data_IF_737468979378
#
_entry.id   IF_737468979378
#
_cell.length_a   1.000
_cell.length_b   1.000
_cell.length_c   1.000
_cell.angle_alpha   90.00
_cell.angle_beta   90.00
_cell.angle_gamma   90.00
#
_symmetry.space_group_name_H-M   'P 1'
#
loop_
_entity.id
_entity.type
_entity.pdbx_description
1 polymer ?
#
# COMPACT_ATOMS: atom_id res chain seq x y z
N UNK A 1 48.80 8.72 39.90
CA UNK A 1 47.64 7.96 39.58
C UNK A 1 46.24 8.24 38.75
N UNK A 2 46.54 8.41 37.53
CA UNK A 2 45.00 9.24 37.28
C UNK A 2 44.60 8.01 36.52
N UNK A 3 43.24 7.43 37.47
CA UNK A 3 42.53 6.47 36.50
C UNK A 3 41.53 7.76 36.49
N UNK A 4 40.34 7.15 35.62
CA UNK A 4 39.22 7.81 35.86
C UNK A 4 39.19 8.93 34.30
N UNK A 5 39.15 8.98 33.15
CA UNK A 5 38.87 9.45 31.86
C UNK A 5 38.13 8.20 30.59
N UNK A 6 38.11 7.16 30.79
CA UNK A 6 37.81 5.74 29.54
C UNK A 6 36.50 5.62 30.27
N UNK A 7 36.06 5.33 30.92
CA UNK A 7 34.96 4.47 31.35
C UNK A 7 33.59 4.79 30.58
N UNK A 8 33.40 6.67 30.05
CA UNK A 8 32.59 7.13 29.95
C UNK A 8 31.87 6.35 28.32
N UNK A 9 33.01 6.51 27.58
CA UNK A 9 33.07 6.37 26.07
C UNK A 9 32.63 4.87 25.94
N UNK A 10 33.09 3.57 26.45
CA UNK A 10 32.53 2.47 26.22
C UNK A 10 31.40 1.53 26.78
N UNK A 11 31.03 2.54 28.17
CA UNK A 11 29.52 2.17 28.77
C UNK A 11 28.69 2.79 27.39
N UNK A 12 28.80 3.95 27.12
CA UNK A 12 27.30 4.26 26.16
C UNK A 12 27.22 3.06 24.65
N UNK A 13 28.33 3.07 24.35
CA UNK A 13 28.66 1.95 23.14
C UNK A 13 28.25 0.62 23.34
N UNK A 14 28.37 -0.11 24.75
CA UNK A 14 27.51 -1.31 24.88
C UNK A 14 25.94 -1.23 25.05
N UNK A 15 25.86 0.01 25.90
CA UNK A 15 24.24 0.06 26.26
C UNK A 15 23.38 0.44 25.14
N UNK A 16 23.92 0.82 24.06
CA UNK A 16 23.32 1.29 22.81
C UNK A 16 23.27 0.26 21.99
N UNK A 17 24.22 -0.92 22.13
CA UNK A 17 23.93 -2.10 21.47
C UNK A 17 23.19 -3.10 22.26
N UNK A 18 23.16 -3.07 23.55
CA UNK A 18 21.60 -3.99 24.21
C UNK A 18 20.18 -3.61 23.45
N UNK A 19 20.06 -2.48 23.35
CA UNK A 19 18.75 -1.89 23.00
C UNK A 19 18.60 -1.85 21.79
N UNK A 20 19.66 -3.12 20.82
CA UNK A 20 19.08 -2.73 19.21
C UNK A 20 18.09 -4.10 19.00
N UNK A 21 17.07 -4.01 18.49
CA UNK A 21 16.38 -5.32 18.66
C UNK A 21 16.53 -6.05 16.96
N UNK A 22 16.07 -7.67 17.20
CA UNK A 22 16.38 -7.85 15.70
C UNK A 22 14.91 -7.86 15.71
N UNK A 23 14.88 -7.54 14.00
CA UNK A 23 14.14 -8.07 13.24
C UNK A 23 13.30 -9.68 12.87
N UNK A 24 12.55 -10.10 13.55
CA UNK A 24 12.26 -11.55 13.30
C UNK A 24 10.99 -11.39 12.12
N UNK A 25 10.75 -10.95 11.64
CA UNK A 25 9.31 -10.63 10.44
C UNK A 25 10.49 -11.37 9.32
N UNK A 26 9.56 -12.30 9.06
CA UNK A 26 9.55 -13.38 7.66
C UNK A 26 9.35 -12.34 6.36
N UNK A 27 10.22 -12.92 5.29
CA UNK A 27 10.09 -12.47 4.16
C UNK A 27 8.93 -12.08 3.52
N UNK A 28 8.20 -11.28 2.74
CA UNK A 28 6.86 -11.36 2.60
C UNK A 28 6.98 -12.34 1.13
N UNK A 29 5.87 -13.40 1.33
CA UNK A 29 5.71 -14.16 0.08
C UNK A 29 4.17 -13.93 -0.76
N UNK A 30 3.80 -13.89 -1.67
CA UNK A 30 2.39 -13.35 -1.99
C UNK A 30 1.82 -14.66 -2.26
N UNK A 31 0.63 -15.05 -1.13
CA UNK A 31 -0.08 -16.60 -1.24
C UNK A 31 -0.57 -16.82 -3.13
N UNK A 32 -0.44 -18.18 -3.29
CA UNK A 32 -0.45 -18.71 -4.37
C UNK A 32 -2.05 -18.64 -4.19
N UNK A 33 -2.82 -18.39 -5.14
CA UNK A 33 -4.20 -18.49 -5.90
C UNK A 33 -4.55 -19.75 -6.53
N UNK A 34 -5.32 -20.70 -6.36
CA UNK A 34 -5.72 -21.74 -7.21
C UNK A 34 -6.74 -21.00 -8.17
N UNK A 35 -6.34 -20.62 -9.30
CA UNK A 35 -7.35 -19.68 -10.51
C UNK A 35 -7.51 -21.33 -11.27
N UNK A 36 -8.14 -21.62 -12.03
CA UNK A 36 -8.32 -22.42 -13.34
C UNK A 36 -7.16 -21.64 -14.43
N UNK A 37 -6.80 -22.41 -15.46
CA UNK A 37 -5.64 -21.97 -16.02
C UNK A 37 -6.56 -21.20 -17.18
N UNK A 38 -7.61 -22.14 -17.78
CA UNK A 38 -8.80 -21.30 -18.72
C UNK A 38 -10.12 -21.55 -18.41
N UNK A 39 -10.40 -20.14 -18.65
CA UNK A 39 -12.23 -19.89 -18.24
C UNK A 39 -13.73 -20.78 -19.07
N UNK A 40 -14.47 -20.99 -18.38
CA UNK A 40 -14.90 -21.60 -20.30
C UNK A 40 -15.60 -20.62 -20.74
N UNK A 41 -15.41 -20.47 -21.98
CA UNK A 41 -15.78 -19.66 -23.56
C UNK A 41 -16.71 -20.06 -23.91
N UNK A 42 -17.33 -18.37 -24.92
CA UNK A 42 -17.78 -18.87 -26.14
C UNK A 42 -17.19 -18.72 -27.18
N UNK A 43 -18.11 -19.03 -28.21
CA UNK A 43 -17.37 -19.07 -29.79
C UNK A 43 -17.03 -17.55 -29.88
N UNK A 44 -15.84 -17.21 -30.77
CA UNK A 44 -15.90 -15.90 -30.76
C UNK A 44 -14.66 -15.05 -29.93
N UNK A 45 -14.79 -16.00 -28.04
CA UNK A 45 -14.10 -15.20 -27.06
C UNK A 45 -12.45 -15.47 -27.72
N UNK A 46 -11.85 -14.17 -27.30
CA UNK A 46 -10.49 -13.54 -27.44
C UNK A 46 -9.71 -13.34 -26.04
N UNK A 47 -8.63 -13.94 -25.59
CA UNK A 47 -7.69 -13.75 -24.79
C UNK A 47 -7.75 -12.64 -24.48
N UNK A 48 -7.50 -11.96 -23.39
CA UNK A 48 -7.13 -10.44 -22.82
C UNK A 48 -5.63 -10.62 -22.44
N UNK A 49 -5.36 -9.49 -22.93
CA UNK A 49 -3.96 -9.27 -22.88
C UNK A 49 -4.05 -7.87 -21.21
N UNK A 50 -3.58 -8.16 -20.38
CA UNK A 50 -3.77 -7.27 -19.15
C UNK A 50 -3.32 -5.94 -19.37
N UNK A 51 -3.50 -5.21 -19.16
CA UNK A 51 -2.82 -3.96 -19.05
C UNK A 51 -2.88 -2.76 -17.21
N UNK A 52 -2.91 -3.93 -16.89
CA UNK A 52 -2.80 -3.61 -14.86
C UNK A 52 -1.90 -2.64 -14.98
N UNK A 53 -0.81 -2.42 -15.37
CA UNK A 53 0.24 -1.22 -15.37
C UNK A 53 -0.10 -0.06 -16.29
N UNK A 54 -0.77 0.27 -17.05
CA UNK A 54 -0.90 1.68 -17.37
C UNK A 54 -2.33 2.17 -17.04
N UNK A 55 -2.01 3.46 -16.73
CA UNK A 55 -2.98 4.87 -15.59
C UNK A 55 -4.33 4.44 -16.52
N UNK A 56 -5.69 4.08 -15.50
CA UNK A 56 -7.05 3.37 -16.31
C UNK A 56 -7.53 4.91 -16.83
N UNK A 57 -7.25 5.83 -16.43
CA UNK A 57 -7.65 7.29 -16.28
C UNK A 57 -9.05 6.89 -15.71
N UNK A 58 -9.75 7.61 -16.39
CA UNK A 58 -11.57 7.90 -16.74
C UNK A 58 -11.70 7.17 -16.96
N UNK A 59 -12.22 5.28 -16.91
CA UNK A 59 -12.49 4.54 -17.96
C UNK A 59 -13.85 4.29 -18.33
N UNK A 60 -14.56 5.40 -17.86
CA UNK A 60 -15.91 5.39 -18.18
C UNK A 60 -15.78 6.80 -19.42
N UNK A 61 -14.86 7.40 -20.05
CA UNK A 61 -15.12 7.96 -21.14
C UNK A 61 -14.75 7.62 -22.24
N UNK A 62 -14.49 5.62 -21.90
CA UNK A 62 -14.83 4.75 -23.56
C UNK A 62 -16.20 4.57 -23.71
N UNK A 63 -17.52 5.64 -22.78
CA UNK A 63 -18.76 4.91 -23.45
C UNK A 63 -18.84 6.27 -24.12
N UNK A 64 -17.55 7.42 -24.48
CA UNK A 64 -18.50 8.44 -25.46
C UNK A 64 -19.63 8.99 -24.64
N UNK A 65 -20.17 8.77 -23.74
CA UNK A 65 -21.34 10.05 -22.79
C UNK A 65 -21.09 10.88 -22.27
N UNK A 66 -21.38 12.20 -22.48
CA UNK A 66 -20.86 13.69 -22.01
C UNK A 66 -21.72 13.31 -20.81
N UNK A 67 -22.95 13.03 -20.65
CA UNK A 67 -23.81 13.46 -19.21
C UNK A 67 -22.98 12.23 -18.64
N UNK A 68 -22.52 11.02 -18.68
CA UNK A 68 -22.02 10.17 -17.36
C UNK A 68 -20.50 10.78 -17.47
N UNK A 69 -19.70 11.63 -18.05
CA UNK A 69 -18.28 12.32 -17.59
C UNK A 69 -18.98 13.08 -16.45
N UNK A 70 -20.15 14.06 -17.05
CA UNK A 70 -20.64 15.20 -16.04
C UNK A 70 -20.94 14.03 -14.58
N UNK A 71 -21.73 13.46 -14.55
CA UNK A 71 -21.95 12.69 -13.44
C UNK A 71 -21.05 12.18 -12.36
N UNK A 72 -19.84 11.35 -13.40
CA UNK A 72 -18.46 11.01 -12.11
C UNK A 72 -17.64 12.08 -11.38
N UNK A 73 -17.87 13.24 -12.84
CA UNK A 73 -17.13 14.04 -12.39
C UNK A 73 -18.09 14.84 -10.56
N UNK A 74 -19.16 14.99 -10.89
CA UNK A 74 -19.66 15.21 -9.72
C UNK A 74 -19.66 13.96 -8.30
N UNK A 75 -19.64 13.01 -8.56
CA UNK A 75 -19.28 12.07 -8.21
C UNK A 75 -18.42 11.86 -7.32
N UNK A 76 -17.55 11.77 -7.89
CA UNK A 76 -16.05 11.90 -7.28
C UNK A 76 -16.22 13.35 -6.64
N UNK A 77 -16.40 14.39 -6.64
CA UNK A 77 -16.35 15.80 -5.77
C UNK A 77 -17.15 15.45 -4.54
N UNK A 78 -18.16 14.81 -4.24
CA UNK A 78 -19.74 15.41 -3.71
C UNK A 78 -20.15 13.43 -2.93
N UNK A 79 -19.10 13.05 -2.68
CA UNK A 79 -19.45 11.32 -1.97
C UNK A 79 -18.79 11.69 -0.82
N UNK A 80 -19.82 11.13 0.18
CA UNK A 80 -19.44 11.16 1.46
C UNK A 80 -18.69 9.80 2.04
N UNK A 81 -19.05 8.23 1.23
CA UNK A 81 -18.89 7.30 1.30
C UNK A 81 -17.02 7.33 0.96
N UNK A 82 -16.74 7.83 -0.29
CA UNK A 82 -15.47 7.89 -0.39
C UNK A 82 -14.57 8.80 0.39
N UNK A 83 -14.94 10.14 1.00
CA UNK A 83 -14.59 10.73 1.95
C UNK A 83 -14.40 10.20 3.28
N UNK A 84 -15.39 9.00 3.67
CA UNK A 84 -15.14 8.29 5.01
C UNK A 84 -14.11 7.57 4.39
N UNK A 85 -13.87 7.04 3.32
CA UNK A 85 -12.84 5.80 3.19
C UNK A 85 -11.49 6.67 3.27
N UNK A 86 -10.76 7.42 2.75
CA UNK A 86 -10.28 8.46 2.61
C UNK A 86 -9.46 8.45 3.93
N UNK A 87 -10.52 9.09 4.94
CA UNK A 87 -10.33 9.12 6.62
C UNK A 87 -9.85 7.82 7.14
N UNK A 88 -10.28 7.24 6.74
CA UNK A 88 -9.72 5.70 7.24
C UNK A 88 -8.60 5.12 6.87
N UNK A 89 -8.57 5.57 5.51
CA UNK A 89 -6.71 5.11 5.26
C UNK A 89 -5.85 6.21 5.56
N UNK A 90 -5.67 7.78 6.08
CA UNK A 90 -5.28 8.66 6.64
C UNK A 90 -4.98 7.87 8.27
N UNK A 91 -6.27 7.64 8.72
CA UNK A 91 -6.03 7.18 10.22
C UNK A 91 -5.33 5.72 10.49
N UNK A 92 -5.05 4.90 9.36
CA UNK A 92 -3.91 3.85 9.24
C UNK A 92 -2.72 3.58 8.66
N UNK A 93 -2.73 5.18 7.71
CA UNK A 93 -0.70 5.77 8.07
C UNK A 93 -0.68 6.23 9.08
N UNK A 94 -1.76 6.74 9.77
CA UNK A 94 -1.29 8.20 11.10
C UNK A 94 -0.62 6.84 11.95
N UNK A 95 -1.75 5.52 12.18
CA UNK A 95 -0.94 4.55 12.94
C UNK A 95 0.53 4.00 12.67
N UNK A 96 0.01 3.26 11.44
CA UNK A 96 1.71 3.13 11.05
C UNK A 96 2.79 3.44 11.12
N UNK A 97 2.80 5.32 11.09
CA UNK A 97 3.68 6.03 11.54
C UNK A 97 4.19 6.17 12.81
N UNK A 98 3.53 5.78 13.84
CA UNK A 98 3.76 5.97 15.22
C UNK A 98 4.40 4.72 15.16
N UNK A 99 3.77 3.19 14.88
CA UNK A 99 4.66 2.23 15.39
C UNK A 99 6.31 2.32 14.35
N UNK A 100 6.22 2.72 13.36
CA UNK A 100 7.24 2.73 12.68
C UNK A 100 8.73 3.68 13.27
N UNK A 101 7.86 4.72 14.42
CA UNK A 101 8.89 5.96 14.41
C UNK A 101 9.61 5.71 16.41
#
# INVERSE_FOLDING_TARGET
>A
MRADRRIGGAGVTLAAVLLAGCSMAPAYQPPQTSAPAEYKEVAGWTAAQPADATPRGNWWEAFNDPVLNDLETRAEQASPTLAAALARYDQARAAARVENA
#
